data_IF_240282364670
#
_entry.id   IF_240282364670
#
_cell.length_a   1.000
_cell.length_b   1.000
_cell.length_c   1.000
_cell.angle_alpha   90.00
_cell.angle_beta   90.00
_cell.angle_gamma   90.00
#
_symmetry.space_group_name_H-M   'P 1'
#
loop_
_entity.id
_entity.type
_entity.pdbx_description
1 polymer ?
#
# COMPACT_ATOMS: atom_id res chain seq x y z
N UNK A 1 16.06 23.69 -18.33
CA UNK A 1 14.46 22.84 -17.83
C UNK A 1 14.53 21.62 -17.74
N UNK A 2 14.51 20.57 -16.97
CA UNK A 2 15.02 19.40 -16.65
C UNK A 2 13.87 18.36 -17.68
N UNK A 3 14.91 17.73 -18.24
CA UNK A 3 13.63 16.62 -19.43
C UNK A 3 12.85 15.66 -18.47
N UNK A 4 11.98 15.28 -18.78
CA UNK A 4 11.23 13.54 -18.32
C UNK A 4 11.78 12.28 -18.83
N UNK A 5 12.93 11.85 -17.80
CA UNK A 5 13.58 10.41 -18.34
C UNK A 5 12.63 9.30 -17.75
N UNK A 6 12.66 8.32 -18.65
CA UNK A 6 12.61 6.70 -18.03
C UNK A 6 13.61 6.61 -17.10
N UNK A 7 13.05 5.88 -16.34
CA UNK A 7 14.14 5.79 -15.16
C UNK A 7 13.83 3.59 -15.04
N UNK A 8 15.00 3.16 -13.89
CA UNK A 8 15.07 1.39 -13.81
C UNK A 8 14.02 1.84 -12.35
N UNK A 9 14.01 0.53 -11.96
CA UNK A 9 13.46 0.51 -10.54
C UNK A 9 12.63 -1.10 -10.14
N UNK A 10 11.66 -1.33 -9.63
CA UNK A 10 10.96 -2.59 -9.26
C UNK A 10 10.01 -3.00 -10.87
N UNK A 11 9.76 -3.79 -11.35
CA UNK A 11 9.03 -4.16 -11.92
C UNK A 11 7.54 -4.11 -12.61
N UNK A 12 6.92 -4.30 -11.06
CA UNK A 12 5.70 -4.60 -10.83
C UNK A 12 5.52 -4.02 -9.76
N UNK A 13 3.91 -3.46 -9.93
CA UNK A 13 3.29 -2.87 -8.70
C UNK A 13 1.86 -3.11 -8.48
N UNK A 14 1.38 -3.25 -6.84
CA UNK A 14 0.19 -3.83 -6.28
C UNK A 14 0.00 -2.46 -5.67
N UNK A 15 -1.33 -1.80 -6.05
CA UNK A 15 -1.83 -0.77 -5.27
C UNK A 15 -3.16 -1.22 -4.51
N UNK A 16 -2.98 -0.37 -3.22
CA UNK A 16 -4.37 -1.02 -3.06
C UNK A 16 -5.20 0.21 -1.93
N UNK A 17 -6.57 0.02 -1.80
CA UNK A 17 -7.19 1.33 -1.63
C UNK A 17 -8.05 1.17 -0.45
N UNK A 18 -8.54 1.54 0.47
CA UNK A 18 -9.44 1.77 1.65
C UNK A 18 -10.16 2.52 1.70
N UNK A 19 -11.54 2.61 2.10
CA UNK A 19 -12.42 3.57 2.66
C UNK A 19 -12.03 3.49 4.16
N UNK A 20 -11.91 4.53 5.01
CA UNK A 20 -11.27 4.37 6.37
C UNK A 20 -12.83 5.60 6.60
N UNK A 21 -13.82 5.57 8.36
CA UNK A 21 -13.63 6.10 8.84
C UNK A 21 -13.48 7.55 9.34
N UNK A 22 -13.37 8.17 9.59
CA UNK A 22 -12.68 9.55 9.76
C UNK A 22 -11.95 8.99 11.11
N UNK A 23 -13.30 8.66 12.50
CA UNK A 23 -12.65 8.23 13.68
C UNK A 23 -11.54 7.45 13.79
N UNK A 24 -11.31 6.60 12.58
CA UNK A 24 -10.60 5.59 12.51
C UNK A 24 -9.08 5.74 12.04
N UNK A 25 -9.05 7.05 11.82
CA UNK A 25 -8.05 7.56 10.89
C UNK A 25 -6.62 7.87 11.51
N UNK A 26 -6.36 8.12 12.77
CA UNK A 26 -5.15 8.07 13.53
C UNK A 26 -4.90 6.88 13.84
N UNK A 27 -5.21 5.86 14.10
CA UNK A 27 -5.51 4.68 14.67
C UNK A 27 -4.45 3.53 12.98
N UNK A 28 -5.38 3.78 12.22
CA UNK A 28 -4.97 3.34 11.22
C UNK A 28 -3.99 3.55 10.57
N UNK A 29 -3.14 5.46 10.55
CA UNK A 29 -2.20 5.60 10.36
C UNK A 29 -1.08 5.00 10.82
N UNK A 30 -1.08 5.01 12.17
CA UNK A 30 -0.58 4.92 13.55
C UNK A 30 0.14 3.22 12.56
N UNK A 31 -0.87 2.06 12.90
CA UNK A 31 -0.64 0.69 12.63
C UNK A 31 -0.01 0.67 11.12
N UNK A 32 -0.44 1.41 10.20
CA UNK A 32 -0.39 0.95 8.93
C UNK A 32 1.30 1.57 8.65
N UNK A 33 1.98 2.29 9.10
CA UNK A 33 3.16 2.59 8.68
C UNK A 33 4.04 2.66 9.65
N UNK A 34 3.73 2.41 11.23
CA UNK A 34 4.81 1.65 12.49
C UNK A 34 4.62 0.67 12.38
N UNK A 35 3.94 -0.63 11.75
CA UNK A 35 3.91 -2.10 12.35
C UNK A 35 3.58 -2.27 10.25
N UNK A 36 2.24 -2.54 9.79
CA UNK A 36 2.19 -3.06 8.58
C UNK A 36 3.27 -3.15 7.78
N UNK A 37 3.42 -1.67 7.25
CA UNK A 37 4.62 -2.14 6.00
C UNK A 37 5.83 -1.85 6.65
N UNK A 38 6.44 -1.72 7.57
CA UNK A 38 7.99 -2.01 7.81
C UNK A 38 7.64 -3.43 8.26
N UNK A 39 6.70 -4.23 8.44
CA UNK A 39 6.81 -6.40 8.85
C UNK A 39 6.91 -6.46 7.27
N UNK A 40 5.90 -5.63 6.42
CA UNK A 40 6.22 -6.59 5.03
C UNK A 40 7.01 -5.80 4.10
N UNK A 41 7.97 -5.02 4.37
CA UNK A 41 9.04 -4.07 3.77
C UNK A 41 10.39 -5.55 4.54
N UNK A 42 10.11 -6.56 5.27
CA UNK A 42 11.47 -7.53 5.49
C UNK A 42 11.40 -8.32 4.24
N UNK A 43 10.03 -8.46 3.12
CA UNK A 43 10.74 -9.16 2.26
C UNK A 43 11.14 -8.67 1.26
N UNK A 44 12.27 -9.37 0.73
CA UNK A 44 13.44 -8.61 0.00
C UNK A 44 12.41 -8.11 -1.10
N UNK A 45 11.97 -8.51 -1.56
CA UNK A 45 10.77 -8.49 -2.85
C UNK A 45 10.24 -6.97 -2.92
N UNK A 46 9.81 -6.32 -1.81
CA UNK A 46 9.15 -5.28 -1.47
C UNK A 46 10.46 -4.55 -1.42
N UNK A 47 9.99 -3.57 -2.46
CA UNK A 47 11.53 -1.93 -2.85
C UNK A 47 11.03 -1.03 -2.53
N UNK A 48 9.86 -0.28 -2.48
CA UNK A 48 9.22 0.54 -1.84
C UNK A 48 8.03 0.71 -1.83
N UNK A 49 7.09 1.46 -0.88
CA UNK A 49 6.06 1.84 -0.59
C UNK A 49 5.74 3.22 -0.75
N UNK A 50 4.78 3.43 -1.46
CA UNK A 50 4.34 5.02 -1.46
C UNK A 50 2.94 4.77 -0.85
N UNK A 51 2.58 5.97 -0.12
CA UNK A 51 0.91 6.24 0.41
C UNK A 51 0.53 7.22 0.13
N UNK A 52 -0.94 7.31 -0.26
CA UNK A 52 -1.31 8.91 -0.48
C UNK A 52 -2.88 9.04 0.03
N UNK A 53 -3.59 10.06 0.19
CA UNK A 53 -5.18 9.99 0.68
C UNK A 53 -5.57 11.08 -0.11
N UNK A 54 -6.77 10.47 -0.62
CA UNK A 54 -7.59 11.44 -1.32
C UNK A 54 -7.86 12.90 -0.69
N UNK A 55 -7.67 14.08 -1.44
CA UNK A 55 -8.17 15.23 -0.27
C UNK A 55 -8.62 16.15 0.06
N UNK A 56 -10.58 14.87 0.04
CA UNK A 56 -11.37 15.18 0.89
C UNK A 56 -11.76 13.85 1.18
N UNK A 57 -13.08 13.43 2.13
CA UNK A 57 -13.63 12.33 1.89
C UNK A 57 -14.59 11.84 1.13
N UNK A 58 -15.08 10.72 0.45
CA UNK A 58 -15.85 10.40 -0.81
C UNK A 58 -17.40 10.98 -0.18
N UNK A 59 -18.43 10.43 -1.37
CA UNK A 59 -19.71 10.78 -1.13
C UNK A 59 -20.70 10.27 0.33
N UNK A 60 -19.68 8.83 1.42
CA UNK A 60 -20.34 8.28 1.74
C UNK A 60 -19.53 8.75 3.56
N UNK A 61 -18.63 10.15 3.28
CA UNK A 61 -17.80 10.89 4.53
C UNK A 61 -17.05 9.74 4.79
N UNK A 62 -16.37 8.77 3.90
CA UNK A 62 -14.91 7.80 4.41
C UNK A 62 -13.83 8.58 3.75
N UNK A 63 -12.83 8.73 4.42
CA UNK A 63 -11.21 8.73 4.06
C UNK A 63 -11.44 7.66 2.90
N UNK A 64 -10.61 8.38 2.14
CA UNK A 64 -9.61 7.14 0.82
C UNK A 64 -8.45 7.01 1.08
N UNK A 65 -7.96 6.26 1.50
CA UNK A 65 -6.36 5.78 1.93
C UNK A 65 -5.90 4.95 0.61
N UNK A 66 -4.50 5.14 -0.20
CA UNK A 66 -4.46 4.08 -1.07
C UNK A 66 -2.32 4.03 -0.73
N UNK A 67 -1.99 2.71 -1.10
CA UNK A 67 -0.86 2.75 -0.72
C UNK A 67 -0.12 2.15 -2.57
N UNK A 68 1.07 1.97 -2.57
CA UNK A 68 1.56 1.45 -3.99
C UNK A 68 2.85 0.94 -3.43
N UNK A 69 2.58 -1.03 -3.83
CA UNK A 69 3.85 -1.55 -3.20
C UNK A 69 4.53 -1.85 -4.77
N UNK A 70 5.47 -1.31 -4.21
CA UNK A 70 6.46 -1.88 -5.67
C UNK A 70 7.74 -3.07 -5.63
N UNK A 71 6.98 -4.00 -6.49
CA UNK A 71 7.67 -5.58 -6.08
C UNK A 71 8.70 -5.56 -7.06
N UNK A 72 9.82 -6.86 -6.79
CA UNK A 72 10.32 -7.92 -8.09
C UNK A 72 9.60 -8.88 -8.32
N UNK A 73 8.73 -9.42 -8.55
CA UNK A 73 7.92 -10.49 -8.96
C UNK A 73 6.53 -9.94 -8.47
N UNK A 74 5.37 -10.44 -9.77
CA UNK A 74 4.38 -10.16 -9.89
C UNK A 74 3.67 -10.52 -8.95
N UNK A 75 3.76 -11.40 -8.20
CA UNK A 75 2.56 -11.86 -7.40
C UNK A 75 3.43 -12.86 -5.88
N UNK A 76 4.13 -11.67 -5.53
CA UNK A 76 4.75 -11.09 -4.29
C UNK A 76 3.45 -11.53 -3.14
N UNK A 77 2.42 -10.50 -3.33
CA UNK A 77 1.59 -10.32 -2.04
C UNK A 77 0.74 -11.74 -2.47
N UNK A 78 0.77 -12.45 -2.92
CA UNK A 78 -0.03 -13.68 -2.87
C UNK A 78 0.89 -15.07 -2.15
N UNK A 79 1.96 -14.89 -1.95
CA UNK A 79 3.31 -15.65 -0.91
C UNK A 79 2.38 -16.10 0.18
N UNK A 80 2.80 -17.71 0.71
CA UNK A 80 2.97 -17.82 2.16
C UNK A 80 3.41 -16.87 2.48
N UNK A 81 5.19 -16.14 2.50
CA UNK A 81 5.85 -15.39 3.01
C UNK A 81 5.17 -13.93 3.03
N UNK A 82 4.55 -13.50 2.64
CA UNK A 82 3.66 -11.99 2.60
C UNK A 82 2.33 -12.25 3.33
N UNK A 83 1.78 -13.52 3.61
CA UNK A 83 0.59 -13.56 4.11
C UNK A 83 0.98 -14.14 6.01
N UNK A 84 2.31 -14.53 5.91
CA UNK A 84 2.72 -14.22 7.27
C UNK A 84 3.21 -13.61 7.83
N UNK A 85 3.73 -12.29 7.17
CA UNK A 85 4.03 -11.54 7.66
C UNK A 85 2.55 -10.68 7.59
N UNK A 86 1.98 -10.55 6.69
CA UNK A 86 0.87 -9.51 7.16
C UNK A 86 -0.06 -10.06 8.41
N UNK A 87 0.03 -11.25 8.89
CA UNK A 87 -1.21 -11.12 9.80
C UNK A 87 -0.38 -11.38 11.32
N UNK A 88 1.39 -10.61 11.21
CA UNK A 88 1.90 -10.70 12.40
C UNK A 88 0.76 -8.78 12.52
N UNK A 89 1.59 -8.90 13.89
CA UNK A 89 1.40 -7.36 14.22
C UNK A 89 -0.29 -7.37 14.57
N UNK A 90 -0.33 -5.91 14.68
CA UNK A 90 -1.57 -5.08 14.68
C UNK A 90 -2.34 -5.02 13.56
N UNK A 91 -1.93 -5.20 12.09
CA UNK A 91 -2.68 -4.93 11.00
C UNK A 91 -3.95 -5.99 11.42
N UNK A 92 -4.26 -6.99 11.16
CA UNK A 92 -5.17 -8.24 10.89
C UNK A 92 -6.12 -8.43 12.33
N UNK A 93 -5.35 -7.75 13.41
CA UNK A 93 -6.65 -8.07 14.48
C UNK A 93 -7.53 -6.67 15.00
N UNK A 94 -6.49 -5.54 14.53
CA UNK A 94 -6.98 -3.87 15.02
C UNK A 94 -7.44 -3.32 14.02
N UNK A 95 -7.58 -3.41 12.74
CA UNK A 95 -7.06 -2.07 11.99
C UNK A 95 -7.75 -3.03 10.75
N UNK A 96 -7.72 -4.32 10.12
CA UNK A 96 -8.09 -4.89 8.96
C UNK A 96 -9.90 -4.73 9.37
N UNK A 97 -10.28 -5.06 10.25
CA UNK A 97 -11.87 -4.88 10.66
C UNK A 97 -12.56 -4.09 10.61
N UNK A 98 -11.34 -2.81 10.69
CA UNK A 98 -12.51 -1.46 10.97
C UNK A 98 -12.50 -1.28 8.99
N UNK A 99 -11.46 -1.40 8.09
CA UNK A 99 -11.38 -1.38 6.93
C UNK A 99 -13.65 -1.38 6.52
N UNK A 100 -14.23 -0.04 5.85
CA UNK A 100 -15.15 -0.15 5.45
C UNK A 100 -14.90 -0.91 4.04
N UNK A 101 -14.25 -0.38 3.52
CA UNK A 101 -13.84 -1.13 1.73
C UNK A 101 -12.53 -1.45 1.15
N UNK A 102 -12.23 -2.50 0.43
CA UNK A 102 -10.66 -2.75 -0.03
C UNK A 102 -10.90 -2.92 -1.46
N UNK A 103 -10.38 -2.24 -2.73
CA UNK A 103 -9.71 -2.90 -3.72
C UNK A 103 -8.67 -2.90 -3.86
N UNK A 104 -7.89 -3.96 -4.47
CA UNK A 104 -6.49 -3.87 -5.19
C UNK A 104 -6.59 -4.29 -6.32
N UNK A 105 -5.22 -3.67 -6.85
CA UNK A 105 -4.78 -4.20 -8.67
C UNK A 105 -3.65 -4.18 -7.98
N UNK A 106 -3.25 -5.14 -8.91
CA UNK A 106 -1.43 -5.37 -9.53
C UNK A 106 -1.60 -5.20 -11.42
N UNK A 107 -0.43 -5.11 -11.26
CA UNK A 107 0.41 -4.98 -12.88
C UNK A 107 2.11 -4.44 -13.26
N UNK A 108 2.34 -4.96 -14.13
CA UNK A 108 3.77 -4.34 -14.85
C UNK A 108 3.84 -2.85 -14.46
N UNK A 109 5.13 -2.35 -14.29
CA UNK A 109 5.43 -0.89 -14.21
C UNK A 109 5.37 -0.76 -15.97
N UNK A 110 4.69 -0.17 -16.00
CA UNK A 110 5.19 0.14 -17.82
C UNK A 110 6.03 0.93 -18.04
N UNK A 111 6.41 2.25 -17.54
CA UNK A 111 7.17 3.44 -17.33
C UNK A 111 7.76 4.15 -16.10
N UNK A 112 8.68 4.32 -16.09
CA UNK A 112 8.99 5.60 -15.03
C UNK A 112 9.95 6.49 -15.33
N UNK A 113 9.05 7.62 -14.97
CA UNK A 113 9.74 8.84 -15.20
C UNK A 113 10.54 9.97 -14.34
N UNK A 114 11.24 10.13 -13.87
CA UNK A 114 11.84 11.01 -13.40
C UNK A 114 12.66 12.66 -14.10
N UNK A 115 12.99 13.55 -13.43
CA UNK A 115 13.54 15.05 -13.80
C UNK A 115 15.05 14.53 -13.49
#
# INVERSE_FOLDING_TARGET
>A
MATAKATAGAPHCMTITFEIAPEDEAEFNDIYDNDHIPTIMKLDGVTEVIRFRDTGPNEKGFLVYSAIYFMTTPDLHLTPEWKALSDTGRWMPVIRPKVKSRARRTGPVVARFAK
#
